data_IF_313080358720
#
_entry.id   IF_313080358720
#
_cell.length_a   1.000
_cell.length_b   1.000
_cell.length_c   1.000
_cell.angle_alpha   90.00
_cell.angle_beta   90.00
_cell.angle_gamma   90.00
#
_symmetry.space_group_name_H-M   'P 1'
#
loop_
_entity.id
_entity.type
_entity.pdbx_description
1 polymer ?
#
# COMPACT_ATOMS: atom_id res chain seq x y z
N UNK A 1 19.75 22.20 -20.80
CA UNK A 1 18.89 21.82 -19.23
C UNK A 1 18.97 20.47 -18.92
N UNK A 2 20.20 19.72 -18.34
CA UNK A 2 20.20 18.80 -17.83
C UNK A 2 19.78 18.57 -16.13
N UNK A 3 18.48 18.68 -16.29
CA UNK A 3 17.99 18.23 -15.07
C UNK A 3 18.34 16.91 -14.33
N UNK A 4 19.49 16.70 -13.46
CA UNK A 4 19.45 15.92 -13.22
C UNK A 4 18.42 15.82 -11.78
N UNK A 5 17.47 15.08 -11.96
CA UNK A 5 16.74 14.51 -10.73
C UNK A 5 17.32 13.96 -9.61
N UNK A 6 18.08 14.56 -8.80
CA UNK A 6 17.94 14.24 -7.42
C UNK A 6 17.01 13.37 -6.71
N UNK A 7 16.98 12.33 -7.36
CA UNK A 7 16.69 10.82 -6.85
C UNK A 7 17.03 10.54 -5.79
N UNK A 8 16.21 10.54 -4.31
CA UNK A 8 16.54 9.67 -3.33
C UNK A 8 15.95 8.18 -3.45
N UNK A 9 17.16 7.25 -3.26
CA UNK A 9 16.38 5.93 -3.89
C UNK A 9 15.67 5.42 -2.71
N UNK A 10 15.57 5.68 -2.03
CA UNK A 10 14.52 5.11 -0.99
C UNK A 10 12.72 5.93 -1.27
N UNK A 11 12.46 7.05 -0.98
CA UNK A 11 11.36 7.50 -1.89
C UNK A 11 11.21 7.18 -3.14
N UNK A 12 12.20 6.85 -3.78
CA UNK A 12 11.89 6.34 -5.25
C UNK A 12 11.33 5.06 -5.19
N UNK A 13 12.18 4.26 -4.53
CA UNK A 13 11.69 2.67 -4.29
C UNK A 13 10.07 2.84 -3.96
N UNK A 14 9.71 3.55 -2.69
CA UNK A 14 8.29 3.31 -2.27
C UNK A 14 7.76 4.01 -3.37
N UNK A 15 7.66 5.20 -4.52
CA UNK A 15 6.93 5.41 -5.46
C UNK A 15 6.80 4.94 -6.47
N UNK A 16 8.16 3.83 -6.71
CA UNK A 16 7.55 3.06 -7.89
C UNK A 16 6.74 1.77 -7.24
N UNK A 17 6.85 1.22 -6.23
CA UNK A 17 5.90 -0.08 -5.51
C UNK A 17 4.35 0.97 -6.00
N UNK A 18 4.03 2.09 -5.42
CA UNK A 18 2.73 2.69 -4.89
C UNK A 18 2.48 2.93 -6.83
N UNK A 19 3.11 3.21 -7.54
CA UNK A 19 3.06 3.52 -9.10
C UNK A 19 2.35 1.80 -9.54
N UNK A 20 3.79 1.01 -9.42
CA UNK A 20 3.45 -0.27 -9.95
C UNK A 20 2.03 -0.75 -9.69
N UNK A 21 1.54 -0.78 -7.85
CA UNK A 21 0.29 -0.97 -7.66
C UNK A 21 -0.72 -0.47 -8.46
N UNK A 22 -0.86 0.94 -8.34
CA UNK A 22 -1.45 1.51 -9.43
C UNK A 22 -2.14 1.25 -10.58
N UNK A 23 -0.59 1.29 -11.39
CA UNK A 23 -0.54 0.47 -12.91
C UNK A 23 -1.21 -1.05 -12.92
N UNK A 24 -1.56 -1.91 -11.90
CA UNK A 24 -1.63 -3.26 -11.68
C UNK A 24 -3.12 -3.22 -11.68
N UNK A 25 -3.90 -1.54 -10.92
CA UNK A 25 -5.16 -1.59 -10.62
C UNK A 25 -5.51 -1.34 -12.05
N UNK A 26 -5.07 -0.27 -12.53
CA UNK A 26 -5.66 0.18 -14.56
C UNK A 26 -5.57 -1.10 -15.06
N UNK A 27 -4.82 -2.36 -15.19
CA UNK A 27 -4.97 -3.34 -15.79
C UNK A 27 -6.41 -4.26 -15.53
N UNK A 28 -7.24 -4.18 -14.22
CA UNK A 28 -8.09 -4.69 -13.75
C UNK A 28 -8.81 -5.35 -15.31
N UNK A 29 -9.82 -4.20 -15.81
CA UNK A 29 -10.60 -4.20 -17.04
C UNK A 29 -10.19 -4.93 -18.13
N UNK A 30 -9.30 -5.35 -18.33
CA UNK A 30 -7.99 -6.29 -19.60
C UNK A 30 -7.67 -7.64 -19.38
N UNK A 31 -7.35 -7.63 -18.00
CA UNK A 31 -6.88 -8.51 -17.49
C UNK A 31 -6.79 -9.41 -16.53
N UNK A 32 -7.24 -10.56 -17.23
CA UNK A 32 -7.70 -11.38 -15.92
C UNK A 32 -7.01 -12.23 -15.07
N UNK A 33 -7.48 -13.10 -14.32
CA UNK A 33 -6.81 -13.62 -13.13
C UNK A 33 -5.78 -14.40 -13.66
N UNK A 34 -3.84 -14.54 -12.84
CA UNK A 34 -2.96 -14.17 -12.96
C UNK A 34 -2.43 -16.25 -12.52
N UNK A 35 -1.68 -16.41 -12.88
CA UNK A 35 -1.46 -17.84 -12.38
C UNK A 35 0.54 -17.27 -11.90
N UNK A 36 -0.04 -17.80 -10.18
CA UNK A 36 1.44 -18.02 -9.37
C UNK A 36 1.43 -19.08 -8.91
N UNK A 37 2.52 -19.88 -8.91
CA UNK A 37 2.36 -21.39 -8.13
C UNK A 37 1.14 -22.18 -8.26
N UNK A 38 0.22 -22.18 -9.18
CA UNK A 38 -0.70 -23.29 -9.46
C UNK A 38 -2.00 -22.40 -8.72
N UNK A 39 -1.93 -20.95 -7.82
CA UNK A 39 -2.84 -20.28 -7.65
C UNK A 39 -3.55 -18.99 -8.26
N UNK A 40 -4.34 -19.47 -9.21
CA UNK A 40 -4.97 -18.09 -9.87
C UNK A 40 -5.82 -16.58 -8.64
N UNK A 41 -4.53 -15.73 -8.68
CA UNK A 41 -4.72 -14.70 -8.38
C UNK A 41 -5.40 -13.50 -8.77
N UNK A 42 -6.32 -12.76 -8.23
CA UNK A 42 -7.30 -11.76 -9.13
C UNK A 42 -5.88 -10.36 -9.43
N UNK A 43 -6.16 -9.36 -10.17
CA UNK A 43 -4.93 -8.41 -10.63
C UNK A 43 -5.51 -7.25 -9.56
N UNK A 44 -6.19 -7.42 -8.97
CA UNK A 44 -6.82 -6.33 -7.83
C UNK A 44 -6.38 -6.73 -6.40
N UNK A 45 -5.74 -8.35 -6.43
CA UNK A 45 -5.32 -8.71 -5.21
C UNK A 45 -3.78 -8.50 -5.10
N UNK A 46 -3.42 -8.96 -6.25
CA UNK A 46 -2.08 -8.38 -6.60
C UNK A 46 -1.45 -6.85 -6.48
N UNK A 47 -2.64 -5.87 -6.42
CA UNK A 47 -2.57 -4.60 -6.79
C UNK A 47 -2.09 -4.29 -5.30
N UNK A 48 -3.45 -4.34 -4.43
CA UNK A 48 -3.29 -4.25 -3.02
C UNK A 48 -1.96 -5.06 -2.52
N UNK A 49 -1.52 -6.21 -2.75
CA UNK A 49 0.03 -7.01 -2.15
C UNK A 49 0.90 -5.80 -2.03
N UNK A 50 1.02 -5.53 -3.89
CA UNK A 50 2.14 -4.57 -4.14
C UNK A 50 1.99 -3.17 -3.02
N UNK A 51 0.68 -2.73 -2.95
CA UNK A 51 0.50 -1.05 -2.56
C UNK A 51 0.94 -1.43 -0.54
N UNK A 52 0.12 -2.73 -0.36
CA UNK A 52 1.00 -3.31 1.19
C UNK A 52 2.39 -2.98 1.74
N UNK A 53 3.00 -3.67 0.88
CA UNK A 53 4.65 -3.39 0.62
C UNK A 53 5.34 -2.04 0.33
N UNK A 54 4.79 -1.46 -0.79
CA UNK A 54 4.85 0.20 -0.37
C UNK A 54 4.64 1.23 0.58
N UNK A 55 3.42 0.86 1.30
CA UNK A 55 3.66 1.16 2.39
C UNK A 55 4.34 0.80 3.35
N UNK A 56 4.56 -0.41 3.65
CA UNK A 56 5.67 -1.20 4.61
C UNK A 56 7.07 -0.38 4.33
N UNK A 57 7.18 -0.50 3.35
CA UNK A 57 8.79 -0.09 2.10
C UNK A 57 8.74 1.63 3.08
N UNK A 58 7.37 2.12 2.92
CA UNK A 58 7.26 3.73 3.46
C UNK A 58 7.68 3.77 4.87
N UNK A 59 7.02 3.10 5.52
CA UNK A 59 7.28 3.23 6.97
C UNK A 59 8.77 2.93 7.39
N UNK A 60 9.03 2.62 7.15
CA UNK A 60 10.50 2.15 7.22
C UNK A 60 11.47 3.06 6.80
N UNK A 61 11.49 3.51 5.56
CA UNK A 61 12.64 4.81 5.36
C UNK A 61 11.59 5.91 5.84
N UNK A 62 10.56 6.52 6.23
CA UNK A 62 10.41 7.56 6.76
C UNK A 62 10.57 7.24 7.97
N UNK A 63 10.60 6.28 8.88
CA UNK A 63 10.99 6.13 10.02
C UNK A 63 12.56 6.54 10.23
N UNK A 64 13.27 5.98 9.46
CA UNK A 64 14.33 6.32 9.35
C UNK A 64 15.21 7.49 9.28
N UNK A 65 14.54 8.46 8.91
CA UNK A 65 14.99 9.50 8.28
C UNK A 65 13.87 10.59 9.36
N UNK A 66 13.35 10.21 10.17
CA UNK A 66 12.81 11.57 11.25
C UNK A 66 11.81 11.06 10.71
N UNK A 67 11.25 11.53 9.94
CA UNK A 67 9.61 12.08 9.50
C UNK A 67 8.79 11.16 9.96
N UNK A 68 8.12 11.18 10.78
CA UNK A 68 7.35 10.32 12.06
C UNK A 68 5.56 10.62 11.75
N UNK A 69 5.27 11.72 10.97
CA UNK A 69 3.85 11.74 10.49
C UNK A 69 4.07 11.34 8.94
N UNK A 70 4.81 10.96 8.11
CA UNK A 70 4.94 9.85 7.05
C UNK A 70 4.67 8.79 7.34
N UNK A 71 5.75 8.29 8.26
CA UNK A 71 5.84 6.69 8.56
C UNK A 71 4.87 6.58 9.21
N UNK A 72 4.26 7.32 10.12
CA UNK A 72 2.81 6.93 10.69
C UNK A 72 1.34 7.02 9.40
N UNK A 73 1.90 7.80 8.67
CA UNK A 73 1.26 7.46 7.27
C UNK A 73 1.10 6.39 6.87
N UNK A 74 1.90 5.90 6.37
CA UNK A 74 2.89 4.70 6.00
C UNK A 74 2.43 3.41 6.50
N UNK A 75 2.95 3.08 7.77
CA UNK A 75 2.05 2.38 8.70
C UNK A 75 1.02 2.04 8.84
N UNK A 76 0.10 3.19 8.97
CA UNK A 76 -1.50 3.05 9.19
C UNK A 76 -1.52 2.56 7.62
N UNK A 77 -1.86 2.81 6.78
CA UNK A 77 -2.00 2.28 5.30
C UNK A 77 -1.51 0.95 4.67
N UNK A 78 -0.43 0.39 6.02
CA UNK A 78 0.36 -0.66 5.44
C UNK A 78 -0.68 -1.65 6.26
N UNK A 79 -0.87 -1.65 7.61
CA UNK A 79 -2.05 -2.15 8.04
C UNK A 79 -3.10 -2.56 7.63
N UNK A 80 -3.70 -1.10 7.45
CA UNK A 80 -5.21 -1.40 6.59
C UNK A 80 -5.67 -2.28 5.48
N UNK A 81 -4.17 -1.72 4.64
CA UNK A 81 -3.96 -2.54 3.07
C UNK A 81 -3.72 -4.24 3.70
N UNK A 82 -2.97 -4.63 4.24
CA UNK A 82 -2.80 -5.89 4.75
C UNK A 82 -4.17 -6.67 5.16
N UNK A 83 -5.02 -5.88 5.77
CA UNK A 83 -5.80 -6.40 6.77
C UNK A 83 -7.05 -6.81 5.43
N UNK A 84 -7.07 -5.69 4.81
CA UNK A 84 -7.51 -5.67 3.59
C UNK A 84 -7.83 -6.43 2.75
N UNK A 85 -6.67 -7.38 2.13
CA UNK A 85 -5.82 -8.23 1.39
C UNK A 85 -6.22 -9.47 1.49
N UNK A 86 -6.34 -9.44 3.44
CA UNK A 86 -6.19 -10.59 4.09
C UNK A 86 -7.86 -11.47 4.40
N UNK A 87 -8.27 -10.22 4.88
CA UNK A 87 -9.10 -10.31 4.75
C UNK A 87 -10.57 -11.44 3.74
N UNK A 88 -10.00 -11.09 2.51
CA UNK A 88 -10.87 -11.76 1.23
C UNK A 88 -10.38 -13.25 1.31
N UNK A 89 -8.51 -13.25 1.44
CA UNK A 89 -7.68 -14.47 1.73
C UNK A 89 -8.30 -15.33 2.20
N UNK A 90 -8.93 -15.56 3.53
CA UNK A 90 -8.79 -15.93 4.63
C UNK A 90 -10.19 -16.23 4.67
N UNK A 91 -11.29 -15.49 3.51
CA UNK A 91 -12.47 -15.83 3.85
C UNK A 91 -13.30 -14.82 5.12
N UNK A 92 -12.53 -14.35 5.71
CA UNK A 92 -13.23 -13.89 7.22
C UNK A 92 -13.36 -12.26 6.73
N UNK A 93 -14.74 -11.99 7.31
CA UNK A 93 -15.45 -10.62 6.65
C UNK A 93 -15.33 -9.60 8.34
N UNK A 94 -14.66 -10.11 9.29
CA UNK A 94 -14.34 -9.48 10.77
C UNK A 94 -12.81 -8.65 10.26
N UNK A 95 -12.35 -9.39 9.50
CA UNK A 95 -10.73 -9.08 9.34
C UNK A 95 -10.91 -8.07 8.18
N UNK A 96 -11.58 -8.08 6.98
CA UNK A 96 -11.62 -6.89 6.15
C UNK A 96 -12.59 -5.92 6.97
N UNK A 97 -13.40 -6.03 7.89
CA UNK A 97 -14.16 -5.10 8.40
C UNK A 97 -13.17 -4.51 9.25
N UNK A 98 -11.98 -5.23 10.42
CA UNK A 98 -10.80 -4.53 10.81
C UNK A 98 -10.02 -3.54 10.07
N UNK A 99 -9.92 -4.15 8.89
CA UNK A 99 -9.39 -3.10 8.17
C UNK A 99 -9.55 -1.45 7.35
N UNK A 100 -10.98 -1.74 7.02
CA UNK A 100 -11.74 -0.93 7.26
C UNK A 100 -11.89 -0.20 8.10
N UNK A 101 -11.68 -0.11 9.37
CA UNK A 101 -11.92 0.85 10.64
C UNK A 101 -10.80 1.39 10.83
N UNK A 102 -9.76 0.04 10.73
CA UNK A 102 -8.40 0.90 10.65
C UNK A 102 -8.06 1.89 9.63
N UNK A 103 -8.32 2.07 8.55
CA UNK A 103 -8.47 3.40 7.56
C UNK A 103 -9.15 4.12 7.76
N UNK A 104 -9.99 4.09 8.16
CA UNK A 104 -11.35 5.40 8.56
C UNK A 104 -10.64 6.06 9.78
N UNK A 105 -10.36 5.38 10.76
CA UNK A 105 -9.66 5.72 11.73
C UNK A 105 -8.43 6.65 11.77
N UNK A 106 -7.49 5.66 11.03
CA UNK A 106 -6.38 5.81 10.64
C UNK A 106 -6.18 7.84 10.04
N UNK A 107 -6.74 7.91 8.93
CA UNK A 107 -7.03 8.87 7.91
C UNK A 107 -7.64 9.95 9.14
N UNK A 108 -8.72 9.91 9.75
CA UNK A 108 -9.02 10.56 11.25
C UNK A 108 -8.31 10.94 11.95
N UNK A 109 -7.35 9.81 12.33
CA UNK A 109 -6.14 10.54 13.11
C UNK A 109 -5.13 11.36 12.46
N UNK A 110 -4.75 10.86 11.40
CA UNK A 110 -3.83 11.93 10.28
C UNK A 110 -4.45 13.22 9.88
N UNK A 111 -5.46 13.12 9.97
CA UNK A 111 -5.92 14.60 10.06
C UNK A 111 -5.98 15.61 11.23
N UNK A 112 -6.21 15.08 12.08
CA UNK A 112 -5.70 15.88 13.13
C UNK A 112 -4.39 16.10 13.68
N UNK A 113 -3.29 15.50 13.17
CA UNK A 113 -1.80 16.07 13.03
C UNK A 113 -1.66 16.61 12.62
N UNK A 114 -2.36 16.89 11.22
CA UNK A 114 -2.00 17.77 9.93
C UNK A 114 -2.38 19.67 10.25
N UNK A 115 -3.16 19.56 11.16
CA UNK A 115 -3.31 20.87 11.80
C UNK A 115 -2.60 21.63 12.69
#
# INVERSE_FOLDING_TARGET
MNSSLDLEPGPVAVGSLVGLSGLLYLLVPVVGPVSLGGLSVSVVALSAVVLTLGFSLGFVVFARRGHRLFAAAHGIFAVAWALLALGPFLGSGPVLIAGVVVLVAGVGFLVTQGR
#
